data_IF_730503080151
#
_entry.id   IF_730503080151
#
_cell.length_a   1.000
_cell.length_b   1.000
_cell.length_c   1.000
_cell.angle_alpha   90.00
_cell.angle_beta   90.00
_cell.angle_gamma   90.00
#
_symmetry.space_group_name_H-M   'P 1'
#
loop_
_entity.id
_entity.type
_entity.pdbx_description
1 polymer ?
#
# COMPACT_ATOMS: atom_id res chain seq x y z
N UNK A 1 -32.45 3.66 -7.08
CA UNK A 1 -31.74 4.71 -6.94
C UNK A 1 -29.81 4.50 -7.83
N UNK A 2 -29.49 5.17 -8.96
CA UNK A 2 -28.66 4.92 -9.40
C UNK A 2 -27.19 5.14 -8.73
N UNK A 3 -26.45 3.93 -8.43
CA UNK A 3 -25.61 3.67 -7.81
C UNK A 3 -24.28 4.60 -8.58
N UNK A 4 -24.53 6.00 -8.57
CA UNK A 4 -23.53 6.19 -9.28
C UNK A 4 -22.11 6.05 -8.72
N UNK A 5 -21.37 5.56 -10.19
CA UNK A 5 -20.17 4.62 -10.12
C UNK A 5 -19.16 5.76 -9.65
N UNK A 6 -18.09 5.64 -9.02
CA UNK A 6 -17.29 6.50 -8.96
C UNK A 6 -16.11 6.58 -9.69
N UNK A 7 -16.57 6.70 -11.02
CA UNK A 7 -15.75 6.36 -12.20
C UNK A 7 -13.84 6.90 -12.38
N UNK A 8 -13.56 8.17 -11.52
CA UNK A 8 -12.51 8.49 -10.78
C UNK A 8 -11.38 7.51 -10.22
N UNK A 9 -11.81 7.04 -9.49
CA UNK A 9 -11.34 5.74 -8.29
C UNK A 9 -11.33 4.40 -9.57
N UNK A 10 -12.27 3.94 -10.18
CA UNK A 10 -11.88 2.86 -10.92
C UNK A 10 -10.88 3.36 -12.44
N UNK A 11 -10.94 4.25 -12.54
CA UNK A 11 -9.34 4.85 -13.35
C UNK A 11 -8.73 4.47 -12.61
N UNK A 12 -8.20 5.22 -11.67
CA UNK A 12 -7.00 5.24 -10.89
C UNK A 12 -7.02 3.70 -10.16
N UNK A 13 -7.61 2.88 -10.10
CA UNK A 13 -7.08 1.58 -10.11
C UNK A 13 -7.04 1.08 -11.15
N UNK A 14 -7.28 1.46 -12.24
CA UNK A 14 -7.06 0.56 -13.97
C UNK A 14 -5.57 1.08 -14.35
N UNK A 15 -5.19 2.11 -14.01
CA UNK A 15 -3.92 3.01 -14.05
C UNK A 15 -3.19 2.07 -12.92
N UNK A 16 -3.30 1.97 -11.70
CA UNK A 16 -2.16 0.96 -10.64
C UNK A 16 -1.91 -0.02 -11.13
N UNK A 17 -2.81 -1.00 -11.64
CA UNK A 17 -3.03 -2.15 -12.14
C UNK A 17 -2.08 -2.43 -13.58
N UNK A 18 -2.03 -1.53 -14.65
CA UNK A 18 -1.70 -1.40 -15.39
C UNK A 18 0.18 -0.79 -15.09
N UNK A 19 0.34 0.11 -14.33
CA UNK A 19 1.80 0.47 -14.34
C UNK A 19 2.10 -0.96 -12.87
N UNK A 20 1.34 -1.68 -12.59
CA UNK A 20 1.67 -2.76 -11.88
C UNK A 20 2.90 -3.90 -12.98
N UNK A 21 1.64 -4.26 -13.81
CA UNK A 21 1.73 -5.16 -14.98
C UNK A 21 2.58 -4.93 -15.56
N UNK A 22 2.29 -3.81 -16.63
CA UNK A 22 3.23 -3.37 -17.50
C UNK A 22 5.01 -3.65 -16.77
N UNK A 23 4.87 -3.18 -15.52
CA UNK A 23 6.71 -2.89 -14.90
C UNK A 23 6.41 -4.77 -14.88
N UNK A 24 6.31 -5.14 -14.41
CA UNK A 24 6.76 -6.99 -14.33
C UNK A 24 6.60 -7.18 -15.24
N UNK A 25 6.28 -7.02 -16.47
CA UNK A 25 6.53 -7.79 -18.08
C UNK A 25 7.77 -7.04 -18.76
N UNK A 26 7.87 -5.94 -18.20
CA UNK A 26 9.21 -5.33 -19.22
C UNK A 26 10.34 -5.85 -18.00
N UNK A 27 10.45 -5.80 -16.94
CA UNK A 27 11.29 -6.58 -16.57
C UNK A 27 11.81 -7.77 -16.29
N UNK A 28 10.70 -8.65 -16.87
CA UNK A 28 11.08 -10.14 -17.01
C UNK A 28 11.22 -10.49 -18.36
N UNK A 29 10.65 -9.43 -19.36
CA UNK A 29 11.27 -10.05 -20.37
C UNK A 29 12.34 -9.10 -21.43
N UNK A 30 12.62 -8.06 -20.60
CA UNK A 30 13.97 -7.36 -21.18
C UNK A 30 15.27 -8.41 -21.12
N UNK A 31 15.80 -8.68 -22.06
CA UNK A 31 17.08 -8.87 -22.12
C UNK A 31 17.80 -7.63 -21.48
N UNK A 32 19.00 -8.43 -20.58
CA UNK A 32 20.19 -7.67 -20.16
C UNK A 32 20.69 -6.87 -20.77
N UNK A 33 21.18 -7.09 -21.98
CA UNK A 33 22.11 -6.33 -23.00
C UNK A 33 20.74 -4.64 -23.39
N UNK A 34 19.53 -4.81 -23.00
CA UNK A 34 18.53 -3.20 -23.44
C UNK A 34 18.45 -2.78 -22.17
N UNK A 35 19.56 -3.19 -21.05
CA UNK A 35 18.66 -2.55 -19.29
C UNK A 35 19.87 -1.51 -19.49
N UNK A 36 20.06 -0.27 -20.33
CA UNK A 36 21.35 0.63 -20.53
C UNK A 36 20.61 1.44 -19.64
N UNK A 37 21.76 2.04 -18.65
CA UNK A 37 21.90 3.27 -17.72
C UNK A 37 21.35 4.60 -18.70
N UNK A 38 22.13 4.54 -19.46
CA UNK A 38 22.56 5.78 -20.98
C UNK A 38 21.27 5.77 -21.77
N UNK A 39 20.51 5.13 -21.83
CA UNK A 39 19.48 5.08 -22.93
C UNK A 39 18.66 5.82 -21.93
N UNK A 40 18.13 6.97 -22.39
CA UNK A 40 16.79 7.84 -21.88
C UNK A 40 15.63 7.30 -21.81
N UNK A 41 15.38 6.16 -22.70
CA UNK A 41 13.80 5.34 -22.58
C UNK A 41 13.84 4.12 -21.38
N UNK A 42 15.38 3.65 -21.40
CA UNK A 42 15.02 2.67 -20.19
C UNK A 42 15.28 3.46 -18.73
N UNK A 43 16.24 4.53 -18.53
CA UNK A 43 15.99 5.40 -17.57
C UNK A 43 14.78 5.99 -17.22
N UNK A 44 13.62 6.57 -18.05
CA UNK A 44 12.40 6.79 -17.81
C UNK A 44 11.62 5.92 -17.34
N UNK A 45 11.74 4.72 -18.13
CA UNK A 45 10.72 3.39 -17.44
C UNK A 45 11.15 3.20 -15.93
N UNK A 46 12.13 3.29 -15.81
CA UNK A 46 12.64 1.98 -14.81
C UNK A 46 12.99 3.36 -13.65
N UNK A 47 12.45 4.65 -13.77
CA UNK A 47 11.90 5.43 -12.80
C UNK A 47 10.53 5.16 -12.97
N UNK A 48 9.74 4.96 -13.53
CA UNK A 48 8.56 5.19 -13.57
C UNK A 48 8.05 3.93 -13.17
N UNK A 49 8.47 2.75 -13.19
CA UNK A 49 8.95 1.34 -12.32
C UNK A 49 9.04 1.39 -10.85
N UNK A 50 10.16 2.29 -10.09
CA UNK A 50 10.15 2.66 -9.25
C UNK A 50 8.86 3.08 -8.31
N UNK A 51 8.39 4.26 -8.85
CA UNK A 51 7.47 5.13 -8.34
C UNK A 51 5.87 4.48 -8.29
N UNK A 52 5.78 3.05 -9.12
CA UNK A 52 4.94 2.60 -9.11
C UNK A 52 4.34 2.12 -7.87
N UNK A 53 4.98 1.38 -6.93
CA UNK A 53 4.23 0.98 -5.59
C UNK A 53 4.34 1.77 -4.57
N UNK A 54 4.79 3.15 -4.49
CA UNK A 54 4.61 4.23 -3.61
C UNK A 54 3.25 4.79 -4.12
N UNK A 55 3.06 4.92 -5.26
CA UNK A 55 1.77 5.74 -5.33
C UNK A 55 0.42 4.54 -5.51
N UNK A 56 0.83 3.27 -5.54
CA UNK A 56 -0.18 2.23 -5.39
C UNK A 56 -0.50 2.49 -4.09
N UNK A 57 0.32 1.83 -2.92
CA UNK A 57 0.10 1.84 -1.45
C UNK A 57 -0.43 3.50 -1.29
N UNK A 58 -0.20 4.61 -1.94
CA UNK A 58 -0.78 6.08 -1.31
C UNK A 58 -2.12 5.67 -1.72
N UNK A 59 -2.57 5.55 -2.88
CA UNK A 59 -4.24 5.52 -4.08
C UNK A 59 -4.53 4.52 -3.32
N UNK A 60 -4.68 3.33 -2.72
CA UNK A 60 -5.10 2.01 -1.78
C UNK A 60 -5.91 2.98 -0.65
N UNK A 61 -4.56 3.48 0.42
CA UNK A 61 -4.81 4.08 1.24
C UNK A 61 -6.00 5.01 1.34
N UNK A 62 -5.73 6.31 0.47
CA UNK A 62 -6.99 7.04 0.06
C UNK A 62 -7.78 6.19 -0.15
N UNK A 63 -8.48 5.88 -1.18
CA UNK A 63 -9.60 5.29 -1.61
C UNK A 63 -10.18 4.82 -0.60
N UNK A 64 -9.52 3.64 0.21
CA UNK A 64 -10.26 3.04 1.58
C UNK A 64 -10.57 4.06 2.85
N UNK A 65 -9.85 4.77 3.05
CA UNK A 65 -10.16 5.90 3.99
C UNK A 65 -11.22 6.76 3.76
N UNK A 66 -11.34 7.12 2.74
CA UNK A 66 -12.06 7.90 1.78
C UNK A 66 -13.71 7.44 2.29
N UNK A 67 -13.67 5.66 1.62
CA UNK A 67 -14.73 4.99 1.53
C UNK A 67 -15.35 4.59 3.12
N UNK A 68 -14.28 4.67 3.70
CA UNK A 68 -14.28 4.53 5.44
C UNK A 68 -15.40 5.51 6.20
N UNK A 69 -14.53 6.34 5.96
CA UNK A 69 -15.13 7.66 6.28
C UNK A 69 -16.98 8.22 5.46
N UNK A 70 -16.63 7.86 4.32
CA UNK A 70 -18.17 7.98 3.42
C UNK A 70 -18.96 7.04 4.17
N UNK A 71 -18.82 6.32 4.52
CA UNK A 71 -19.82 4.96 5.37
C UNK A 71 -19.82 5.33 6.88
N UNK A 72 -19.18 6.20 7.73
CA UNK A 72 -19.65 6.84 8.51
C UNK A 72 -20.78 7.72 8.63
N UNK A 73 -20.91 8.56 7.67
CA UNK A 73 -21.54 9.34 7.61
C UNK A 73 -22.86 8.83 7.30
N UNK A 74 -23.26 7.55 6.98
CA UNK A 74 -24.79 7.11 6.58
C UNK A 74 -24.66 5.66 7.72
N UNK A 75 -23.59 5.98 8.53
CA UNK A 75 -23.95 5.22 10.05
C UNK A 75 -23.73 3.70 9.76
N UNK A 76 -22.72 3.59 8.57
CA UNK A 76 -22.62 1.75 7.98
C UNK A 76 -21.08 1.92 7.95
N UNK A 77 -20.54 2.56 8.97
CA UNK A 77 -19.18 2.19 9.40
C UNK A 77 -18.67 0.66 9.84
N UNK A 78 -19.32 0.23 10.69
CA UNK A 78 -19.33 -1.36 10.85
C UNK A 78 -19.69 -2.41 10.13
N UNK A 79 -20.11 -2.25 9.50
CA UNK A 79 -19.89 -2.89 7.82
C UNK A 79 -18.78 -2.85 7.22
N UNK A 80 -18.23 -1.17 6.99
CA UNK A 80 -17.27 -1.20 6.33
C UNK A 80 -15.73 -1.42 6.46
N UNK A 81 -16.05 -1.40 7.94
CA UNK A 81 -14.64 -1.59 8.90
C UNK A 81 -14.57 -3.42 8.75
N UNK A 82 -16.04 -3.98 9.08
CA UNK A 82 -15.94 -5.48 8.79
C UNK A 82 -15.27 -6.10 7.64
N UNK A 83 -15.32 -5.39 6.43
CA UNK A 83 -15.06 -5.38 5.30
C UNK A 83 -13.73 -5.51 4.55
N UNK A 84 -13.53 -4.55 5.16
CA UNK A 84 -11.84 -3.86 5.30
C UNK A 84 -11.09 -5.34 5.44
N UNK A 85 -11.58 -5.41 6.73
CA UNK A 85 -10.21 -6.02 7.86
C UNK A 85 -10.42 -7.63 6.99
N UNK A 86 -11.76 -7.89 6.74
CA UNK A 86 -11.72 -9.43 5.86
C UNK A 86 -11.01 -9.59 4.56
N UNK A 87 -11.32 -8.23 4.18
CA UNK A 87 -10.66 -8.05 2.47
C UNK A 87 -8.84 -7.97 2.96
N UNK A 88 -8.34 -7.25 4.17
CA UNK A 88 -7.20 -7.33 4.58
C UNK A 88 -6.60 -8.97 5.00
N UNK A 89 -7.51 -9.62 5.80
CA UNK A 89 -6.87 -10.87 6.16
C UNK A 89 -6.98 -11.89 4.88
N UNK A 90 -8.12 -11.71 3.95
CA UNK A 90 -8.51 -12.47 2.74
C UNK A 90 -6.76 -12.07 1.62
N UNK A 91 -6.51 -10.83 1.46
CA UNK A 91 -5.23 -10.68 0.89
C UNK A 91 -3.86 -11.27 1.73
N UNK A 92 -3.72 -11.51 2.72
CA UNK A 92 -2.65 -12.17 3.14
C UNK A 92 -2.84 -13.51 3.03
N UNK A 93 -4.35 -14.15 2.93
CA UNK A 93 -3.81 -15.19 2.82
C UNK A 93 -3.73 -15.84 1.58
N UNK A 94 -4.40 -15.16 0.21
CA UNK A 94 -3.89 -15.36 -1.09
C UNK A 94 -2.55 -14.67 -1.12
N UNK A 95 -1.28 -13.81 -0.40
CA UNK A 95 -0.63 -13.66 -0.57
C UNK A 95 0.60 -14.78 -0.10
N UNK A 96 0.17 -15.46 1.11
CA UNK A 96 0.85 -16.43 0.89
C UNK A 96 0.68 -18.35 0.14
N UNK A 97 -0.61 -17.95 -0.34
CA UNK A 97 -1.14 -18.92 -1.10
C UNK A 97 -0.32 -19.15 -2.72
N UNK A 98 -0.20 -18.04 -2.75
CA UNK A 98 0.35 -17.72 -4.28
C UNK A 98 1.95 -18.20 -4.12
N UNK A 99 2.21 -18.37 -3.18
CA UNK A 99 4.36 -18.49 -2.75
C UNK A 99 4.54 -19.75 -2.62
N UNK A 100 3.66 -20.60 -2.42
CA UNK A 100 3.08 -22.11 -1.64
C UNK A 100 4.38 -23.28 -3.58
N UNK A 101 5.46 -23.52 -2.87
CA UNK A 101 5.73 -24.18 -3.91
C UNK A 101 5.27 -25.66 -4.48
N UNK A 102 4.65 -25.74 -4.89
CA UNK A 102 3.37 -27.16 -5.09
C UNK A 102 4.54 -27.80 -5.49
N UNK A 103 5.26 -27.65 -6.50
CA UNK A 103 5.97 -28.57 -7.11
C UNK A 103 7.33 -29.15 -6.28
N UNK A 104 8.04 -28.37 -5.44
CA UNK A 104 8.96 -29.02 -4.13
C UNK A 104 8.46 -29.55 -2.96
N UNK A 105 7.37 -29.22 -2.59
CA UNK A 105 6.71 -29.86 -1.81
C UNK A 105 5.95 -31.41 -1.97
N UNK A 106 5.60 -31.72 -3.09
CA UNK A 106 5.72 -33.29 -3.88
C UNK A 106 6.67 -33.58 -3.64
N UNK A 107 7.85 -32.97 -3.93
CA UNK A 107 9.30 -33.83 -3.88
C UNK A 107 9.93 -33.65 -2.48
N UNK A 108 9.01 -33.52 -1.48
CA UNK A 108 9.15 -33.34 -0.05
C UNK A 108 10.27 -32.50 0.77
N UNK A 109 10.62 -31.51 -0.17
CA UNK A 109 11.56 -30.14 0.42
C UNK A 109 10.75 -28.84 0.61
N UNK A 110 10.38 -28.99 2.22
CA UNK A 110 9.82 -27.90 2.51
C UNK A 110 10.90 -26.66 2.68
N UNK A 111 10.76 -25.66 2.14
CA UNK A 111 11.48 -24.40 1.85
C UNK A 111 10.65 -23.03 2.60
N UNK A 112 11.52 -22.63 3.43
CA UNK A 112 10.65 -21.31 4.27
C UNK A 112 10.82 -20.24 3.04
N UNK A 113 10.82 -20.56 1.76
CA UNK A 113 10.43 -19.30 0.71
C UNK A 113 8.50 -19.37 0.90
N UNK A 114 7.94 -20.14 1.50
CA UNK A 114 6.23 -19.55 1.87
C UNK A 114 6.32 -18.40 2.43
N UNK A 115 7.00 -18.22 3.95
CA UNK A 115 7.22 -17.23 4.56
C UNK A 115 7.62 -15.64 4.13
N UNK A 116 8.01 -15.32 2.86
CA UNK A 116 8.16 -14.42 2.64
C UNK A 116 7.30 -13.34 2.00
N UNK A 117 7.23 -12.21 2.19
CA UNK A 117 6.37 -11.15 2.27
C UNK A 117 6.73 -10.13 0.96
N UNK A 118 5.25 -10.52 0.02
CA UNK A 118 4.67 -9.77 -1.22
C UNK A 118 4.31 -8.77 -0.97
N UNK A 119 3.40 -8.04 -1.87
CA UNK A 119 2.88 -6.47 -2.00
C UNK A 119 1.53 -7.06 -1.30
N UNK A 120 1.07 -8.15 -1.81
CA UNK A 120 -0.53 -8.88 -0.95
C UNK A 120 -0.02 -8.89 0.37
N UNK A 121 0.61 -9.38 0.74
CA UNK A 121 0.38 -9.60 2.58
C UNK A 121 0.35 -8.10 2.86
N UNK A 122 1.33 -7.35 2.24
CA UNK A 122 2.08 -5.86 2.67
C UNK A 122 0.57 -4.92 2.78
N UNK A 123 0.19 -5.06 1.98
CA UNK A 123 -1.15 -4.08 1.73
C UNK A 123 -2.50 -4.67 2.49
N UNK A 124 -2.31 -5.55 2.57
CA UNK A 124 -3.23 -6.47 3.39
C UNK A 124 -3.61 -5.99 5.05
N UNK A 125 -2.10 -6.28 5.42
CA UNK A 125 -1.52 -6.16 7.00
C UNK A 125 -1.61 -4.20 6.78
N UNK A 126 -1.60 -3.73 6.40
CA UNK A 126 -1.83 -2.08 6.01
C UNK A 126 -2.97 -1.64 6.20
N UNK A 127 -3.86 -2.28 5.43
CA UNK A 127 -5.75 -2.34 5.69
C UNK A 127 -5.82 -2.46 6.70
N UNK A 128 -5.48 -3.18 7.52
CA UNK A 128 -5.97 -4.17 9.37
C UNK A 128 -5.61 -3.20 10.11
N UNK A 129 -4.11 -2.27 9.86
CA UNK A 129 -3.60 -1.26 10.89
C UNK A 129 -4.80 -0.60 10.53
N UNK A 130 -4.81 0.17 9.09
CA UNK A 130 -5.97 1.85 9.09
C UNK A 130 -6.78 1.55 9.81
N UNK A 131 -7.74 0.16 9.60
CA UNK A 131 -9.03 -0.18 10.86
C UNK A 131 -9.00 0.04 12.23
N UNK A 132 -7.60 -0.53 12.42
CA UNK A 132 -7.08 -0.58 13.61
C UNK A 132 -6.92 0.63 14.27
N UNK A 133 -6.63 1.81 13.85
CA UNK A 133 -6.39 3.56 13.85
C UNK A 133 -7.20 3.54 14.30
N UNK A 134 -8.15 3.66 13.04
CA UNK A 134 -9.45 3.86 12.83
C UNK A 134 -10.26 3.70 14.05
N UNK A 135 -10.51 2.69 14.88
CA UNK A 135 -10.92 1.86 15.92
C UNK A 135 -10.46 2.83 16.82
N UNK A 136 -9.13 2.52 17.17
CA UNK A 136 -8.56 4.00 18.68
C UNK A 136 -8.35 5.19 18.97
N UNK A 137 -8.81 5.64 17.60
CA UNK A 137 -8.84 7.00 17.61
C UNK A 137 -10.22 7.55 17.55
N UNK A 138 -10.96 6.31 18.20
CA UNK A 138 -13.22 6.49 18.32
C UNK A 138 -13.00 7.09 17.33
N UNK A 139 -12.48 6.91 16.59
CA UNK A 139 -13.21 7.15 15.01
C UNK A 139 -13.55 9.24 15.06
N UNK A 140 -12.85 9.31 15.32
CA UNK A 140 -12.43 11.02 15.39
C UNK A 140 -11.92 11.09 14.31
N UNK A 141 -12.55 11.86 13.15
CA UNK A 141 -11.85 12.17 11.52
C UNK A 141 -10.28 12.95 11.65
N UNK A 142 -10.46 13.62 12.79
CA UNK A 142 -9.42 14.60 13.05
C UNK A 142 -8.31 14.08 13.45
N UNK A 143 -8.13 13.25 14.34
CA UNK A 143 -7.48 12.59 15.69
C UNK A 143 -7.08 11.57 14.65
N UNK A 144 -7.77 10.70 13.55
CA UNK A 144 -6.66 9.75 13.37
C UNK A 144 -6.58 10.70 11.78
N UNK A 145 -6.61 11.46 11.17
CA UNK A 145 -5.85 12.50 10.00
C UNK A 145 -4.68 12.06 10.71
N UNK A 146 -4.12 13.38 11.57
CA UNK A 146 -3.10 13.23 12.72
C UNK A 146 -2.17 12.33 12.75
N UNK A 147 -2.65 11.61 13.38
CA UNK A 147 -2.15 9.91 14.09
C UNK A 147 -1.52 9.38 12.42
N UNK A 148 -2.13 9.43 11.79
CA UNK A 148 -1.95 8.67 10.20
C UNK A 148 -0.62 9.68 9.48
N UNK A 149 -0.59 10.90 9.57
CA UNK A 149 0.40 11.81 9.24
C UNK A 149 1.50 10.91 10.09
N UNK A 150 1.32 11.74 11.70
CA UNK A 150 2.83 11.69 12.03
C UNK A 150 3.28 9.82 12.01
N UNK A 151 2.50 9.03 11.96
CA UNK A 151 3.08 7.66 11.85
C UNK A 151 3.60 7.78 10.36
N UNK A 152 2.91 8.31 9.31
CA UNK A 152 3.86 8.51 8.13
C UNK A 152 4.94 8.96 8.23
N UNK A 153 4.81 10.29 8.58
CA UNK A 153 6.37 11.03 9.01
C UNK A 153 7.24 10.13 9.75
N UNK A 154 6.95 9.73 10.75
CA UNK A 154 7.91 9.06 11.77
C UNK A 154 8.56 7.83 10.77
N UNK A 155 8.02 7.20 10.30
CA UNK A 155 8.27 6.08 9.52
C UNK A 155 9.36 6.24 8.66
N UNK A 156 9.04 7.42 7.66
CA UNK A 156 10.62 7.90 6.77
C UNK A 156 11.64 8.71 7.44
N UNK A 157 11.25 9.15 8.41
CA UNK A 157 12.35 9.89 9.31
C UNK A 157 13.07 8.79 9.70
N UNK A 158 12.64 7.99 10.40
CA UNK A 158 13.49 6.67 11.33
C UNK A 158 13.85 5.89 9.65
N UNK A 159 13.70 5.85 8.43
CA UNK A 159 13.96 5.37 7.63
C UNK A 159 15.38 4.56 7.74
N UNK A 160 16.85 5.60 7.51
CA UNK A 160 18.21 4.86 8.02
C UNK A 160 18.41 3.90 8.59
N UNK A 161 17.20 4.22 10.28
CA UNK A 161 17.28 2.87 10.97
C UNK A 161 16.90 1.36 10.85
N UNK A 162 15.87 1.24 10.06
CA UNK A 162 15.48 -0.04 9.86
C UNK A 162 15.91 -0.48 8.03
N UNK A 163 16.58 0.36 8.08
CA UNK A 163 17.04 -0.04 6.30
C UNK A 163 17.62 -1.13 5.94
N UNK A 164 19.04 -1.48 6.85
CA UNK A 164 19.61 -2.73 7.03
C UNK A 164 19.38 -3.27 8.27
N UNK A 165 18.54 -3.61 8.98
CA UNK A 165 18.23 -4.14 10.21
C UNK A 165 17.94 -5.14 10.14
N UNK A 166 18.72 -6.26 10.46
CA UNK A 166 18.85 -7.65 10.80
C UNK A 166 18.15 -8.23 11.88
N UNK A 167 17.01 -9.46 11.57
CA UNK A 167 16.29 -9.78 12.94
C UNK A 167 16.83 -11.42 13.31
N UNK A 168 17.74 -11.38 13.62
CA UNK A 168 18.56 -12.86 14.02
C UNK A 168 17.62 -13.71 14.55
N UNK A 169 17.02 -13.25 16.19
CA UNK A 169 17.05 -13.83 16.71
C UNK A 169 15.05 -13.61 16.74
N UNK A 170 14.45 -13.32 16.44
CA UNK A 170 13.03 -13.23 16.27
C UNK A 170 12.19 -14.34 14.72
N UNK A 171 11.36 -14.37 15.17
CA UNK A 171 10.53 -15.77 14.60
C UNK A 171 10.69 -14.99 12.89
N UNK A 172 10.83 -16.07 12.25
CA UNK A 172 11.07 -15.73 10.62
C UNK A 172 10.03 -14.84 9.74
N UNK A 173 8.43 -15.40 10.94
CA UNK A 173 7.06 -15.07 9.73
C UNK A 173 7.49 -13.41 10.09
N UNK A 174 7.56 -12.90 11.60
CA UNK A 174 7.57 -11.37 11.77
C UNK A 174 9.53 -10.87 11.06
N UNK A 175 10.32 -11.55 11.22
CA UNK A 175 11.21 -10.96 10.42
C UNK A 175 11.51 -10.28 9.41
N UNK A 176 10.46 -11.74 8.35
CA UNK A 176 10.06 -11.14 7.01
C UNK A 176 9.28 -9.71 6.96
N UNK A 177 8.45 -9.03 7.81
CA UNK A 177 7.60 -8.44 7.80
C UNK A 177 8.31 -7.12 8.05
N UNK A 178 9.51 -7.21 8.90
CA UNK A 178 10.73 -6.07 9.04
C UNK A 178 11.88 -5.84 7.99
N UNK A 179 12.49 -7.02 8.14
CA UNK A 179 13.98 -6.85 7.41
C UNK A 179 13.50 -7.42 6.32
N UNK A 180 14.64 -7.28 5.20
CA UNK A 180 14.58 -7.51 3.78
C UNK A 180 15.58 -8.63 3.53
N UNK A 181 16.42 -9.02 4.42
CA UNK A 181 17.54 -10.37 4.63
C UNK A 181 17.21 -11.38 4.37
N UNK A 182 16.00 -12.05 4.36
CA UNK A 182 15.28 -12.79 4.01
C UNK A 182 14.79 -12.96 2.59
N UNK A 183 15.58 -12.38 1.64
CA UNK A 183 14.36 -12.23 0.24
C UNK A 183 13.35 -11.52 0.25
N UNK A 184 12.45 -10.71 1.49
CA UNK A 184 11.37 -10.14 1.39
C UNK A 184 11.52 -8.55 0.76
N UNK A 185 10.83 -8.70 -0.40
CA UNK A 185 11.26 -7.21 -1.40
C UNK A 185 10.27 -6.33 -0.33
N UNK A 186 9.26 -6.66 0.46
CA UNK A 186 8.28 -5.31 1.14
C UNK A 186 8.28 -5.73 2.08
N UNK A 187 8.73 -4.68 3.10
CA UNK A 187 8.88 -4.42 4.23
C UNK A 187 7.57 -3.83 4.70
N UNK A 188 6.73 -3.73 5.88
CA UNK A 188 5.77 -3.26 5.96
C UNK A 188 6.01 -1.77 6.55
N UNK A 189 6.90 -1.03 7.40
CA UNK A 189 7.48 0.22 7.65
C UNK A 189 7.17 1.01 6.33
N UNK A 190 7.89 1.06 5.28
CA UNK A 190 8.13 1.74 4.34
C UNK A 190 6.58 1.84 3.95
N UNK A 191 6.07 0.98 3.08
CA UNK A 191 4.88 0.79 2.68
C UNK A 191 3.70 1.14 3.26
N UNK A 192 3.60 0.79 4.79
CA UNK A 192 2.45 1.80 5.42
C UNK A 192 2.96 3.03 5.29
N UNK A 193 4.18 3.28 5.91
CA UNK A 193 3.98 5.03 5.34
C UNK A 193 3.11 5.51 4.40
N UNK A 194 3.36 4.91 3.01
CA UNK A 194 3.00 5.83 1.95
C UNK A 194 1.21 5.67 2.14
N UNK A 195 1.00 4.64 2.74
CA UNK A 195 -1.03 4.11 2.81
C UNK A 195 -1.26 5.27 3.85
N UNK A 196 -0.83 5.40 4.79
CA UNK A 196 -1.03 6.40 6.17
C UNK A 196 -1.00 7.77 5.34
N UNK A 197 -0.14 8.35 4.51
CA UNK A 197 -0.06 9.50 3.90
C UNK A 197 -1.35 9.29 3.31
N UNK A 198 -1.49 8.71 2.38
CA UNK A 198 -3.03 7.98 1.61
C UNK A 198 -4.20 8.09 2.57
N UNK A 199 -4.02 7.52 3.73
CA UNK A 199 -5.41 8.08 4.64
C UNK A 199 -5.48 9.45 5.29
N UNK A 200 -4.17 10.09 5.43
CA UNK A 200 -4.54 11.41 5.61
C UNK A 200 -4.95 12.46 4.69
N UNK A 201 -4.38 12.16 3.11
CA UNK A 201 -5.04 12.99 2.42
C UNK A 201 -6.36 12.62 1.98
N UNK A 202 -7.03 11.28 2.02
CA UNK A 202 -8.25 10.95 1.90
C UNK A 202 -8.74 12.15 2.93
N UNK A 203 -8.74 11.84 4.14
CA UNK A 203 -9.37 12.94 5.00
C UNK A 203 -9.80 14.34 5.05
N UNK A 204 -8.52 15.08 4.70
CA UNK A 204 -8.72 16.48 3.82
C UNK A 204 -9.02 16.29 2.86
N UNK A 205 -9.50 15.72 2.06
CA UNK A 205 -10.46 15.81 0.17
C UNK A 205 -11.80 15.73 1.19
N UNK A 206 -11.98 14.50 2.35
CA UNK A 206 -13.04 14.59 2.80
C UNK A 206 -13.64 16.22 3.56
N UNK A 207 -13.04 16.68 4.41
CA UNK A 207 -13.10 17.26 5.25
C UNK A 207 -13.34 18.92 4.35
N UNK A 208 -13.07 19.04 2.80
CA UNK A 208 -12.87 20.31 2.14
C UNK A 208 -13.65 19.76 0.48
N UNK A 209 -14.06 18.62 0.29
CA UNK A 209 -14.74 18.71 -0.68
C UNK A 209 -15.92 19.93 -1.26
N UNK A 210 -16.16 20.24 -0.36
CA UNK A 210 -17.86 21.28 -0.13
C UNK A 210 -17.23 22.84 -0.72
N UNK A 211 -15.97 23.01 0.04
CA UNK A 211 -15.85 24.05 -0.05
C UNK A 211 -14.82 24.30 -1.25
N UNK A 212 -15.84 25.78 -2.12
CA UNK A 212 -15.02 26.16 -3.48
C UNK A 212 -14.28 26.38 -3.99
N UNK A 213 -12.84 26.81 -3.06
CA UNK A 213 -11.33 27.04 -3.16
C UNK A 213 -10.29 25.60 -3.12
N UNK A 214 -10.88 24.93 -2.73
CA UNK A 214 -9.99 23.79 -1.71
C UNK A 214 -9.34 23.13 -3.04
N UNK A 215 -10.25 22.67 -3.98
CA UNK A 215 -9.54 22.20 -5.45
C UNK A 215 -8.39 23.04 -5.97
N UNK A 216 -8.23 24.34 -5.97
CA UNK A 216 -7.21 24.78 -6.25
C UNK A 216 -6.08 25.31 -5.28
N UNK A 217 -6.44 25.25 -3.79
CA UNK A 217 -5.41 25.55 -2.95
C UNK A 217 -4.56 24.07 -2.72
N UNK A 218 -5.09 22.64 -2.81
CA UNK A 218 -4.56 21.68 -3.13
C UNK A 218 -3.48 21.45 -4.37
N UNK A 219 -3.97 21.71 -5.12
CA UNK A 219 -3.30 22.25 -6.69
C UNK A 219 -2.25 23.06 -6.25
N UNK A 220 -1.97 24.04 -6.32
CA UNK A 220 -0.88 25.39 -5.71
C UNK A 220 -0.02 24.71 -4.65
N UNK A 221 -0.71 23.74 -3.38
CA UNK A 221 0.15 23.65 -2.55
C UNK A 221 1.22 22.46 -3.04
N UNK A 222 0.70 21.71 -3.99
CA UNK A 222 1.19 20.56 -4.62
C UNK A 222 2.20 21.05 -5.85
N UNK A 223 2.57 22.04 -5.97
CA UNK A 223 3.07 22.83 -7.38
C UNK A 223 4.11 24.06 -6.49
N UNK A 224 4.09 23.90 -5.04
CA UNK A 224 5.19 25.27 -4.56
C UNK A 224 5.75 23.82 -3.75
#
# INVERSE_FOLDING_TARGET
MSTNRLYFIDAVRAFAILMMLQGHFIDTLLAVEYRDPASTAFNTWSYFRGITAPIFFTISGLIFTYLLIKAKLRNQDKMRIRKGFMRGLLLIGIGYALRIPVFQWLEGVFTSYVLVVDVLQCIGLSLIFIVVFYKLTFKKTFLFSMLMLVLGTLIFLFEPWYRDLTLEQVPLVIANYMSKSNGSIFTILPWFGYMAYGAFIATLFYGYLERPRFKVSIVSGFLV
#
